data_IF_048167815228
#
_entry.id   IF_048167815228
#
_cell.length_a   1.000
_cell.length_b   1.000
_cell.length_c   1.000
_cell.angle_alpha   90.00
_cell.angle_beta   90.00
_cell.angle_gamma   90.00
#
_symmetry.space_group_name_H-M   'P 1'
#
loop_
_entity.id
_entity.type
_entity.pdbx_description
1 polymer ?
2 non-polymer ?
3 non-polymer ?
4 non-polymer ?
5 water ?
#
# COMPACT_ATOMS: atom_id res chain seq x y z
N UNK A 1 13.83 -12.26 -5.28
CA UNK A 1 12.46 -11.97 -5.71
C UNK A 1 11.43 -12.88 -5.08
N UNK A 2 10.33 -12.29 -4.62
CA UNK A 2 9.24 -13.00 -3.97
C UNK A 2 8.15 -13.26 -5.01
N UNK A 3 7.17 -14.08 -4.64
CA UNK A 3 6.02 -14.36 -5.48
C UNK A 3 4.83 -13.56 -4.96
N UNK A 4 4.08 -12.95 -5.89
CA UNK A 4 2.88 -12.18 -5.54
C UNK A 4 1.65 -13.01 -5.87
N UNK A 5 0.58 -12.94 -5.06
CA UNK A 5 0.44 -12.14 -3.83
C UNK A 5 1.34 -12.60 -2.68
N UNK A 6 1.83 -11.63 -1.89
CA UNK A 6 2.75 -11.87 -0.79
C UNK A 6 2.14 -11.33 0.50
N UNK A 7 2.30 -12.06 1.59
CA UNK A 7 1.83 -11.61 2.90
C UNK A 7 3.05 -11.27 3.76
N UNK A 8 3.13 -10.01 4.18
CA UNK A 8 4.12 -9.59 5.16
C UNK A 8 3.46 -9.61 6.52
N UNK A 9 3.87 -10.49 7.43
CA UNK A 9 3.31 -10.45 8.79
C UNK A 9 3.70 -9.16 9.49
N UNK A 10 2.75 -8.60 10.24
CA UNK A 10 2.97 -7.43 11.07
C UNK A 10 2.59 -7.79 12.50
N UNK A 11 3.36 -8.66 13.15
CA UNK A 11 2.96 -9.13 14.49
C UNK A 11 3.01 -7.98 15.49
N UNK A 12 1.94 -7.84 16.28
CA UNK A 12 1.79 -6.66 17.10
C UNK A 12 1.36 -5.45 16.31
N UNK A 13 0.95 -5.65 15.06
CA UNK A 13 0.44 -4.61 14.21
C UNK A 13 1.44 -3.49 13.98
N UNK A 14 0.90 -2.28 13.80
CA UNK A 14 1.70 -1.11 13.47
C UNK A 14 1.63 -0.12 14.63
N UNK A 15 2.52 0.85 14.60
CA UNK A 15 2.71 1.78 15.71
C UNK A 15 3.38 3.03 15.16
N UNK A 16 3.12 4.23 15.69
CA UNK A 16 3.81 5.41 15.17
C UNK A 16 5.31 5.23 15.20
N UNK A 17 5.97 5.73 14.16
CA UNK A 17 7.41 5.68 13.92
C UNK A 17 7.82 4.37 13.23
N UNK A 18 6.88 3.46 12.97
CA UNK A 18 7.15 2.30 12.11
C UNK A 18 7.20 2.73 10.66
N UNK A 19 8.22 2.25 9.94
CA UNK A 19 8.41 2.53 8.51
C UNK A 19 8.41 1.20 7.77
N UNK A 20 7.41 0.99 6.91
CA UNK A 20 7.31 -0.22 6.09
C UNK A 20 7.80 0.11 4.69
N UNK A 21 8.73 -0.70 4.17
CA UNK A 21 9.33 -0.48 2.86
C UNK A 21 9.01 -1.65 1.94
N UNK A 22 8.47 -1.33 0.77
CA UNK A 22 8.14 -2.30 -0.27
C UNK A 22 8.98 -1.96 -1.49
N UNK A 23 9.80 -2.90 -1.96
CA UNK A 23 10.66 -2.71 -3.11
C UNK A 23 10.25 -3.66 -4.23
N UNK A 24 10.10 -3.14 -5.43
CA UNK A 24 9.72 -3.98 -6.55
C UNK A 24 9.92 -3.25 -7.85
N UNK A 25 9.45 -3.89 -8.93
CA UNK A 25 9.49 -3.30 -10.27
C UNK A 25 8.12 -3.48 -10.90
N UNK A 26 7.59 -2.41 -11.50
CA UNK A 26 6.31 -2.50 -12.18
C UNK A 26 6.46 -3.30 -13.46
N UNK A 27 5.55 -4.24 -13.69
CA UNK A 27 5.56 -5.02 -14.92
C UNK A 27 5.23 -4.12 -16.12
N UNK A 28 5.73 -4.46 -17.31
CA UNK A 28 5.67 -3.48 -18.42
C UNK A 28 4.27 -3.10 -18.91
N UNK A 29 3.27 -3.99 -18.81
CA UNK A 29 1.89 -3.67 -19.19
C UNK A 29 0.95 -3.69 -17.98
N UNK A 30 1.39 -3.10 -16.88
CA UNK A 30 0.70 -3.19 -15.61
C UNK A 30 -0.67 -2.50 -15.66
N UNK A 31 -1.61 -3.07 -14.93
CA UNK A 31 -2.95 -2.51 -14.77
C UNK A 31 -3.22 -2.00 -13.35
N UNK A 32 -2.72 -2.70 -12.33
CA UNK A 32 -2.98 -2.26 -10.96
C UNK A 32 -1.96 -2.85 -10.00
N UNK A 33 -1.85 -2.21 -8.84
CA UNK A 33 -1.07 -2.64 -7.69
C UNK A 33 -1.98 -2.46 -6.48
N UNK A 34 -1.80 -3.30 -5.45
CA UNK A 34 -2.53 -3.06 -4.20
C UNK A 34 -1.69 -3.44 -2.99
N UNK A 35 -1.69 -2.55 -2.01
CA UNK A 35 -1.28 -2.82 -0.64
C UNK A 35 -2.54 -2.87 0.22
N UNK A 36 -2.67 -3.92 1.02
CA UNK A 36 -3.84 -4.08 1.91
C UNK A 36 -3.35 -4.32 3.33
N UNK A 37 -3.40 -3.29 4.16
CA UNK A 37 -3.13 -3.42 5.59
C UNK A 37 -4.39 -3.95 6.27
N UNK A 38 -4.33 -5.16 6.82
CA UNK A 38 -5.53 -5.86 7.25
C UNK A 38 -5.60 -6.03 8.76
N UNK A 39 -6.81 -5.86 9.28
CA UNK A 39 -7.18 -6.26 10.64
C UNK A 39 -8.20 -7.38 10.48
N UNK A 40 -7.74 -8.63 10.57
CA UNK A 40 -8.60 -9.73 10.18
C UNK A 40 -9.05 -9.56 8.73
N UNK A 41 -10.36 -9.71 8.51
CA UNK A 41 -10.92 -9.51 7.18
C UNK A 41 -11.09 -8.03 6.82
N UNK A 42 -11.01 -7.13 7.79
CA UNK A 42 -11.14 -5.71 7.48
C UNK A 42 -9.84 -5.21 6.86
N UNK A 43 -9.97 -4.24 5.95
CA UNK A 43 -8.81 -3.61 5.33
C UNK A 43 -8.75 -2.21 5.93
N UNK A 44 -7.82 -2.00 6.87
CA UNK A 44 -7.66 -0.68 7.47
C UNK A 44 -7.23 0.35 6.43
N UNK A 45 -6.31 -0.02 5.53
CA UNK A 45 -5.75 0.91 4.56
C UNK A 45 -5.45 0.11 3.28
N UNK A 46 -6.21 0.40 2.23
CA UNK A 46 -6.07 -0.13 0.87
C UNK A 46 -5.48 0.99 0.03
N UNK A 47 -4.31 0.73 -0.56
CA UNK A 47 -3.56 1.69 -1.40
C UNK A 47 -3.48 1.04 -2.78
N UNK A 48 -4.15 1.66 -3.77
CA UNK A 48 -4.49 0.98 -5.04
C UNK A 48 -4.18 1.85 -6.25
N UNK A 49 -2.91 1.87 -6.70
CA UNK A 49 -2.59 2.48 -8.00
C UNK A 49 -3.29 1.77 -9.14
N UNK A 50 -4.01 2.54 -9.95
CA UNK A 50 -4.74 2.07 -11.12
C UNK A 50 -4.12 2.74 -12.32
N UNK A 51 -3.60 1.93 -13.25
CA UNK A 51 -2.87 2.45 -14.40
C UNK A 51 -3.78 2.81 -15.57
N UNK A 52 -5.03 2.33 -15.59
CA UNK A 52 -5.90 2.56 -16.73
C UNK A 52 -7.36 2.59 -16.32
N UNK A 53 -7.74 3.57 -15.51
CA UNK A 53 -9.13 3.86 -15.23
C UNK A 53 -9.52 5.03 -16.13
N UNK A 54 -10.20 4.73 -17.24
CA UNK A 54 -10.59 5.77 -18.19
C UNK A 54 -9.37 6.45 -18.81
N UNK A 55 -8.39 5.64 -19.22
CA UNK A 55 -7.15 6.16 -19.79
C UNK A 55 -6.52 7.19 -18.87
N UNK A 56 -6.79 7.03 -17.58
CA UNK A 56 -6.29 7.88 -16.53
C UNK A 56 -5.57 7.00 -15.54
N UNK A 57 -4.45 7.49 -15.04
CA UNK A 57 -3.73 6.86 -13.93
C UNK A 57 -4.17 7.57 -12.66
N UNK A 58 -4.52 6.79 -11.63
CA UNK A 58 -5.02 7.36 -10.38
C UNK A 58 -4.72 6.37 -9.26
N UNK A 59 -4.46 6.91 -8.06
CA UNK A 59 -4.30 6.09 -6.86
C UNK A 59 -5.58 6.21 -6.04
N UNK A 60 -6.21 5.08 -5.76
CA UNK A 60 -7.43 5.02 -4.95
C UNK A 60 -7.06 4.46 -3.58
N UNK A 61 -7.50 5.13 -2.53
CA UNK A 61 -7.34 4.65 -1.16
C UNK A 61 -8.69 4.53 -0.49
N UNK A 62 -8.83 3.52 0.37
CA UNK A 62 -10.11 3.27 1.04
C UNK A 62 -9.89 2.30 2.20
N UNK A 63 -10.99 2.00 2.91
CA UNK A 63 -11.06 1.09 4.04
C UNK A 63 -12.25 0.17 3.81
N UNK A 64 -12.08 -1.12 4.13
CA UNK A 64 -13.14 -2.11 3.99
C UNK A 64 -13.52 -2.59 5.38
N UNK A 65 -14.79 -2.38 5.75
CA UNK A 65 -15.31 -2.81 7.04
C UNK A 65 -16.49 -3.75 6.82
N UNK A 66 -16.44 -4.94 7.42
CA UNK A 66 -17.52 -5.91 7.28
C UNK A 66 -17.82 -6.18 5.80
N UNK A 67 -16.77 -6.20 4.99
CA UNK A 67 -16.82 -6.49 3.55
C UNK A 67 -17.46 -5.35 2.75
N UNK A 68 -17.54 -4.15 3.32
CA UNK A 68 -18.08 -2.98 2.64
C UNK A 68 -17.02 -1.91 2.48
N UNK A 69 -16.79 -1.47 1.25
CA UNK A 69 -15.85 -0.37 1.03
C UNK A 69 -16.49 0.94 1.45
N UNK A 70 -15.68 1.82 2.02
CA UNK A 70 -16.11 3.14 2.45
C UNK A 70 -15.99 4.17 1.37
N UNK A 71 -15.83 5.43 1.78
CA UNK A 71 -15.68 6.53 0.85
C UNK A 71 -14.24 6.62 0.38
N UNK A 72 -14.06 6.73 -0.94
CA UNK A 72 -12.74 6.73 -1.53
C UNK A 72 -12.03 8.07 -1.35
N UNK A 73 -10.71 8.02 -1.24
CA UNK A 73 -9.83 9.17 -1.36
C UNK A 73 -8.87 8.92 -2.51
N UNK A 74 -8.80 9.86 -3.46
CA UNK A 74 -8.06 9.65 -4.70
C UNK A 74 -6.95 10.67 -4.87
N UNK A 75 -5.86 10.24 -5.48
CA UNK A 75 -4.67 11.04 -5.74
C UNK A 75 -4.26 10.85 -7.19
N UNK A 76 -4.19 11.94 -7.96
CA UNK A 76 -3.78 11.87 -9.36
C UNK A 76 -2.27 11.97 -9.57
N UNK A 77 -1.52 12.44 -8.57
CA UNK A 77 -0.07 12.31 -8.63
C UNK A 77 0.27 10.83 -8.67
N UNK A 78 1.10 10.44 -9.64
CA UNK A 78 1.25 9.03 -9.99
C UNK A 78 2.71 8.72 -10.30
N UNK A 79 3.48 8.33 -9.28
CA UNK A 79 4.93 8.19 -9.46
C UNK A 79 5.39 6.85 -10.02
N UNK A 80 4.48 5.90 -10.22
CA UNK A 80 4.84 4.59 -10.75
C UNK A 80 4.93 4.65 -12.27
N UNK A 81 5.89 3.91 -12.83
CA UNK A 81 6.11 3.86 -14.27
C UNK A 81 6.29 2.40 -14.68
N UNK A 82 5.54 1.96 -15.70
CA UNK A 82 5.66 0.58 -16.14
C UNK A 82 7.09 0.26 -16.55
N UNK A 83 7.58 -0.88 -16.08
CA UNK A 83 8.95 -1.29 -16.31
C UNK A 83 9.97 -0.78 -15.31
N UNK A 84 9.58 0.13 -14.39
CA UNK A 84 10.60 0.77 -13.58
C UNK A 84 10.57 0.29 -12.14
N UNK A 85 11.75 0.27 -11.49
CA UNK A 85 11.81 -0.09 -10.07
C UNK A 85 11.28 1.02 -9.19
N UNK A 86 10.62 0.63 -8.09
CA UNK A 86 10.03 1.57 -7.17
C UNK A 86 10.32 1.17 -5.74
N UNK A 87 10.16 2.15 -4.85
CA UNK A 87 10.19 1.95 -3.41
C UNK A 87 8.95 2.66 -2.84
N UNK A 88 8.08 1.90 -2.18
CA UNK A 88 6.98 2.48 -1.43
C UNK A 88 7.37 2.45 0.04
N UNK A 89 7.28 3.60 0.71
CA UNK A 89 7.47 3.66 2.15
C UNK A 89 6.20 4.17 2.80
N UNK A 90 5.70 3.42 3.77
CA UNK A 90 4.51 3.76 4.54
C UNK A 90 4.99 4.05 5.95
N UNK A 91 4.91 5.32 6.36
CA UNK A 91 5.29 5.74 7.70
C UNK A 91 4.02 5.86 8.53
N UNK A 92 3.95 5.12 9.62
CA UNK A 92 2.80 5.20 10.51
C UNK A 92 2.97 6.39 11.43
N UNK A 93 1.98 7.27 11.46
CA UNK A 93 1.95 8.39 12.37
C UNK A 93 0.73 8.28 13.27
N UNK A 94 0.66 9.07 14.36
CA UNK A 94 -0.46 8.89 15.29
C UNK A 94 -1.83 8.99 14.65
N UNK A 95 -2.02 9.86 13.67
CA UNK A 95 -3.36 10.10 13.14
C UNK A 95 -3.54 9.71 11.68
N UNK A 96 -2.48 9.30 10.99
CA UNK A 96 -2.62 8.91 9.60
C UNK A 96 -1.45 8.03 9.19
N UNK A 97 -1.60 7.34 8.06
CA UNK A 97 -0.48 6.79 7.31
C UNK A 97 0.05 7.88 6.37
N UNK A 98 1.38 7.99 6.28
CA UNK A 98 2.05 8.89 5.35
C UNK A 98 2.83 8.06 4.35
N UNK A 99 2.55 8.25 3.06
CA UNK A 99 3.11 7.42 2.00
C UNK A 99 4.06 8.27 1.16
N UNK A 100 5.27 7.75 0.96
CA UNK A 100 6.24 8.31 0.02
C UNK A 100 6.64 7.23 -0.99
N UNK A 101 6.87 7.65 -2.24
CA UNK A 101 7.35 6.75 -3.28
C UNK A 101 8.63 7.34 -3.84
N UNK A 102 9.66 6.50 -3.96
CA UNK A 102 10.96 6.91 -4.46
C UNK A 102 11.45 8.17 -3.76
N UNK A 103 11.25 8.22 -2.45
CA UNK A 103 11.76 9.29 -1.59
C UNK A 103 11.05 10.61 -1.77
N UNK A 104 9.82 10.61 -2.29
CA UNK A 104 9.03 11.83 -2.44
C UNK A 104 7.66 11.62 -1.81
N UNK A 105 7.24 12.55 -0.96
CA UNK A 105 5.94 12.44 -0.33
C UNK A 105 4.84 12.35 -1.39
N UNK A 106 3.88 11.45 -1.15
CA UNK A 106 2.77 11.21 -2.07
C UNK A 106 1.42 11.57 -1.46
N UNK A 107 1.05 10.97 -0.32
CA UNK A 107 -0.28 11.22 0.22
C UNK A 107 -0.31 10.84 1.70
N UNK A 108 -1.38 11.27 2.37
CA UNK A 108 -1.68 10.86 3.73
C UNK A 108 -3.10 10.30 3.77
N UNK A 109 -3.32 9.33 4.67
CA UNK A 109 -4.62 8.68 4.83
C UNK A 109 -4.92 8.58 6.32
N UNK A 110 -5.94 9.30 6.77
CA UNK A 110 -6.27 9.31 8.19
C UNK A 110 -6.77 7.94 8.63
N UNK A 111 -6.46 7.59 9.88
CA UNK A 111 -6.86 6.29 10.42
C UNK A 111 -8.37 6.24 10.62
N UNK A 112 -9.01 5.31 9.94
CA UNK A 112 -10.41 4.97 10.18
C UNK A 112 -10.53 3.77 11.11
N UNK A 113 -9.69 2.75 10.91
CA UNK A 113 -9.52 1.67 11.86
C UNK A 113 -8.50 2.12 12.90
N UNK A 114 -8.88 2.05 14.19
CA UNK A 114 -8.08 2.68 15.24
C UNK A 114 -7.18 1.72 16.01
N UNK A 115 -7.42 0.42 15.94
CA UNK A 115 -6.59 -0.55 16.67
C UNK A 115 -5.37 -0.91 15.84
N UNK A 116 -4.39 0.00 15.87
CA UNK A 116 -3.19 -0.17 15.06
C UNK A 116 -2.46 -1.47 15.40
N UNK A 117 -2.39 -1.81 16.69
CA UNK A 117 -1.65 -3.01 17.10
C UNK A 117 -2.37 -4.30 16.73
N UNK A 118 -3.49 -4.24 16.00
CA UNK A 118 -4.19 -5.41 15.49
C UNK A 118 -4.24 -5.46 13.97
N UNK A 119 -3.63 -4.48 13.30
CA UNK A 119 -3.44 -4.51 11.85
C UNK A 119 -2.21 -5.39 11.63
N UNK A 120 -2.41 -6.69 11.58
CA UNK A 120 -1.32 -7.64 11.77
C UNK A 120 -0.85 -8.32 10.49
N UNK A 121 -1.33 -7.87 9.32
CA UNK A 121 -0.87 -8.39 8.05
C UNK A 121 -0.87 -7.29 6.99
N UNK A 122 0.12 -7.31 6.10
CA UNK A 122 0.14 -6.49 4.89
C UNK A 122 0.15 -7.42 3.68
N UNK A 123 -0.91 -7.35 2.88
CA UNK A 123 -0.95 -8.08 1.61
C UNK A 123 -0.45 -7.18 0.48
N UNK A 124 0.40 -7.75 -0.37
CA UNK A 124 1.00 -7.04 -1.51
C UNK A 124 0.64 -7.82 -2.75
N UNK A 125 -0.03 -7.18 -3.71
CA UNK A 125 -0.52 -7.87 -4.89
C UNK A 125 -0.51 -6.96 -6.11
N UNK A 126 -0.73 -7.58 -7.26
CA UNK A 126 -0.87 -6.86 -8.50
C UNK A 126 0.30 -7.07 -9.44
N UNK A 127 0.45 -6.10 -10.35
CA UNK A 127 1.25 -6.28 -11.57
C UNK A 127 2.69 -5.79 -11.36
N UNK A 128 3.37 -6.47 -10.42
CA UNK A 128 4.74 -6.13 -10.04
C UNK A 128 5.58 -7.39 -9.94
N UNK A 129 6.90 -7.20 -10.06
CA UNK A 129 7.89 -8.14 -9.57
C UNK A 129 8.32 -7.62 -8.20
N UNK A 130 7.99 -8.37 -7.14
CA UNK A 130 8.26 -7.94 -5.78
C UNK A 130 9.65 -8.40 -5.36
N UNK A 131 10.50 -7.45 -5.00
CA UNK A 131 11.87 -7.77 -4.58
C UNK A 131 11.97 -8.05 -3.10
N UNK A 132 11.38 -7.20 -2.26
CA UNK A 132 11.46 -7.38 -0.81
C UNK A 132 10.39 -6.55 -0.13
N UNK A 133 10.04 -6.95 1.08
CA UNK A 133 9.10 -6.23 1.93
C UNK A 133 9.58 -6.37 3.37
N UNK A 134 9.70 -5.26 4.09
CA UNK A 134 10.21 -5.29 5.45
C UNK A 134 9.79 -4.02 6.17
N UNK A 135 10.13 -3.94 7.45
CA UNK A 135 9.80 -2.75 8.21
C UNK A 135 10.88 -2.55 9.28
N UNK A 136 10.88 -1.35 9.85
CA UNK A 136 11.83 -1.02 10.90
C UNK A 136 11.26 0.13 11.71
N UNK A 137 11.92 0.41 12.83
CA UNK A 137 11.62 1.57 13.65
C UNK A 137 12.68 2.63 13.37
N UNK A 138 12.24 3.79 12.91
CA UNK A 138 13.14 4.91 12.65
C UNK A 138 13.61 5.52 13.96
X LIG B 1 -7.90 -2.02 -9.67
X LIG B 1 -9.76 -1.98 -9.46
X LIG B 1 -10.92 -1.96 -9.35
X LIG C 1 -11.27 -1.45 -4.19
X LIG C 1 -11.80 -2.67 -4.96
X LIG C 1 -8.94 -4.62 -5.82
X LIG C 1 -7.68 -6.55 -7.41
X LIG C 1 -7.75 -7.70 -6.65
X LIG C 1 -7.93 -8.91 -7.30
X LIG C 1 -8.03 -8.96 -8.68
X LIG C 1 -7.95 -7.79 -9.42
X LIG C 1 -7.77 -6.57 -8.79
X LIG C 1 -9.68 -3.50 -6.04
X LIG C 1 -12.44 -2.21 -6.27
X LIG C 1 -13.44 -1.08 -6.03
X LIG C 1 -15.17 0.87 -7.05
X LIG C 1 -14.98 2.16 -7.87
X LIG C 1 -16.04 3.18 -7.51
X LIG C 1 -17.43 2.55 -7.65
X LIG C 1 -17.48 1.31 -6.75
X LIG C 1 -18.82 0.60 -6.78
X LIG C 1 -12.38 -0.42 -4.01
X LIG C 1 -11.92 0.82 -3.29
X LIG C 1 -10.73 -3.62 -5.21
X LIG C 1 -10.66 -4.77 -4.50
X LIG C 1 -9.57 -5.39 -4.88
X LIG C 1 -10.20 -0.86 -4.92
X LIG C 1 -7.29 -3.96 -7.72
X LIG C 1 -13.11 -3.31 -6.87
X LIG C 1 -13.68 2.70 -7.63
X LIG C 1 -15.93 4.33 -8.33
X LIG C 1 -18.44 3.48 -7.27
X LIG C 1 -18.92 -0.34 -5.72
X LIG C 1 -16.49 0.37 -7.20
X LIG C 1 -12.84 -0.01 -5.30
X LIG C 1 -13.00 1.73 -3.11
X LIG C 1 -7.39 -4.96 -6.62
X LIG C 1 -14.02 -0.40 -7.59
X LIG C 1 -10.91 -1.72 -3.32
X LIG C 1 -12.47 -3.15 -4.43
X LIG C 1 -7.68 -7.68 -5.68
X LIG C 1 -7.98 -9.73 -6.78
X LIG C 1 -8.15 -9.82 -9.13
X LIG C 1 -8.02 -7.83 -10.39
X LIG C 1 -7.72 -5.75 -9.32
X LIG C 1 -9.54 -2.74 -6.63
X LIG C 1 -11.74 -1.90 -6.88
X LIG C 1 -14.20 -1.44 -5.53
X LIG C 1 -14.99 1.07 -6.12
X LIG C 1 -15.04 1.97 -8.83
X LIG C 1 -15.91 3.52 -6.60
X LIG C 1 -17.60 2.32 -8.58
X LIG C 1 -17.30 1.54 -5.82
X LIG C 1 -19.55 1.24 -6.67
X LIG C 1 -18.93 0.10 -7.61
X LIG C 1 -13.13 -0.80 -3.51
X LIG C 1 -11.22 1.28 -3.80
X LIG C 1 -11.58 0.61 -2.40
X LIG C 1 -9.91 -0.20 -4.48
X LIG C 1 -12.80 -3.40 -7.66
X LIG C 1 -13.57 2.68 -6.78
X LIG C 1 -15.43 4.86 -7.89
X LIG C 1 -18.82 3.69 -8.01
X LIG C 1 -19.57 -0.84 -5.90
X LIG C 1 -13.24 1.96 -3.90
X LIG D 1 -4.61 15.87 9.52
X LIG E 1 -3.01 15.19 11.63
#
# INVERSE_FOLDING_TARGET
PLIVPYNLPLPGGVVPRMLITILGTVKPNANRIALDFQRGNDVAFHFNPRFNENNRRVIVCNTKLDNNWGREERQSVFPFESGKPFKIQVLVEPDHFKVAVNDAHLLQYNHRVKKLNEISKLGISGDIDLTSASYTMI
SCN S C N
YJO C02 C03 C07 C10 C11 C12 C13 C14 C15 C17 C18 C20 C22 C23 C25 C27 C29 C30 C34 C35 N04 N05 N06 O01 O09 O19 O24 O26 O28 O31 O32 O33 O36 S08 S21 H021 H031 H111 H121 H131 H141 H151 H171 H181 H201 H221 H231 H251 H271 H291 H301 H302 H341 H352 H351 H011 H191 H241 H261 H281 H311 H361
MG MG
MG MG
#
